data_IF_917511939912
#
_entry.id   IF_917511939912
#
_cell.length_a   1.000
_cell.length_b   1.000
_cell.length_c   1.000
_cell.angle_alpha   90.00
_cell.angle_beta   90.00
_cell.angle_gamma   90.00
#
_symmetry.space_group_name_H-M   'P 1'
#
loop_
_entity.id
_entity.type
_entity.pdbx_description
1 polymer ?
#
# COMPACT_ATOMS: atom_id res chain seq x y z
N UNK A 1 15.00 -1.76 -3.73
CA UNK A 1 14.37 -0.38 -3.99
C UNK A 1 12.90 0.39 -3.72
N UNK A 2 11.99 0.03 -2.89
CA UNK A 2 11.17 0.56 -2.46
C UNK A 2 10.99 1.74 -1.31
N UNK A 3 12.15 1.47 -0.81
CA UNK A 3 12.57 2.52 0.40
C UNK A 3 13.03 3.81 0.05
N UNK A 4 13.28 3.72 -1.44
CA UNK A 4 14.37 5.17 -2.00
C UNK A 4 12.80 5.91 -2.35
N UNK A 5 11.85 5.36 -2.95
CA UNK A 5 10.80 5.73 -3.29
C UNK A 5 9.72 6.35 -2.06
N UNK A 6 9.53 5.32 -1.00
CA UNK A 6 8.62 5.85 0.27
C UNK A 6 9.57 7.59 0.94
N UNK A 7 10.91 7.25 0.88
CA UNK A 7 11.89 8.15 1.42
C UNK A 7 11.27 9.82 0.42
N UNK A 8 11.60 9.25 -0.75
CA UNK A 8 11.11 10.63 -1.77
C UNK A 8 9.85 11.21 -1.86
N UNK A 9 8.76 10.27 -1.24
CA UNK A 9 7.57 10.70 -0.83
C UNK A 9 6.88 11.30 0.46
N UNK A 10 7.85 11.49 1.25
CA UNK A 10 8.29 11.62 2.87
C UNK A 10 7.04 10.85 3.79
N UNK A 11 7.41 9.00 2.86
CA UNK A 11 6.47 8.30 3.79
C UNK A 11 7.64 7.47 4.44
N UNK A 12 7.44 7.50 5.84
CA UNK A 12 8.06 6.90 7.44
C UNK A 12 7.51 5.49 6.89
N UNK A 13 7.95 4.18 6.64
CA UNK A 13 8.37 2.90 6.49
C UNK A 13 8.31 2.23 8.12
N UNK A 14 7.51 2.38 9.07
CA UNK A 14 7.29 2.22 10.73
C UNK A 14 7.64 0.83 10.98
N UNK A 15 7.60 -0.45 10.41
CA UNK A 15 8.20 -1.42 10.56
C UNK A 15 7.96 -2.34 9.43
N UNK A 16 8.56 -4.27 9.69
CA UNK A 16 8.29 -4.60 8.36
C UNK A 16 6.50 -5.83 8.54
N UNK A 17 5.89 -4.68 7.75
CA UNK A 17 4.52 -5.69 7.91
C UNK A 17 4.47 -6.97 7.28
N UNK A 18 3.69 -7.68 7.42
CA UNK A 18 3.61 -9.06 7.64
C UNK A 18 3.51 -9.63 6.38
N UNK A 19 2.28 -10.05 6.03
CA UNK A 19 2.13 -11.12 4.39
C UNK A 19 1.23 -10.50 3.82
N UNK A 20 0.19 -10.29 2.83
CA UNK A 20 -0.85 -10.45 2.05
C UNK A 20 -0.96 -11.28 1.00
N UNK A 21 -1.80 -11.69 0.66
CA UNK A 21 -1.95 -12.46 -0.43
C UNK A 21 -2.22 -12.04 -1.84
N UNK A 22 -1.64 -12.55 -3.27
CA UNK A 22 -2.26 -11.65 -4.15
C UNK A 22 -3.64 -13.08 -4.45
N UNK A 23 -3.95 -12.13 -5.46
CA UNK A 23 -5.10 -13.21 -6.11
C UNK A 23 -5.46 -14.93 -6.45
N UNK A 24 -4.00 -15.01 -6.63
CA UNK A 24 -2.96 -16.37 -6.72
C UNK A 24 -3.11 -17.36 -5.85
N UNK A 25 -3.81 -16.35 -4.11
CA UNK A 25 -3.35 -17.08 -2.85
C UNK A 25 -1.81 -17.62 -2.68
N UNK A 26 -0.67 -16.93 -3.72
CA UNK A 26 0.53 -16.61 -3.43
C UNK A 26 0.81 -15.54 -2.23
N UNK A 27 1.86 -15.90 -1.07
CA UNK A 27 2.33 -15.09 -0.46
C UNK A 27 3.08 -13.89 -0.54
N UNK A 28 2.75 -12.63 -0.37
CA UNK A 28 3.51 -11.35 -0.86
C UNK A 28 3.67 -10.67 0.19
N UNK A 29 4.85 -10.39 0.95
CA UNK A 29 5.83 -9.48 1.36
C UNK A 29 4.98 -8.42 1.55
N UNK A 30 4.50 -7.40 2.91
CA UNK A 30 4.51 -6.35 2.87
C UNK A 30 5.79 -5.68 3.32
N UNK A 31 5.96 -4.44 2.53
CA UNK A 31 7.28 -3.52 2.44
C UNK A 31 6.76 -2.49 3.98
N UNK A 32 5.03 -2.08 3.51
CA UNK A 32 4.85 -1.56 4.81
C UNK A 32 3.42 -0.66 4.82
N UNK A 33 2.65 0.08 5.45
CA UNK A 33 1.39 0.74 5.68
C UNK A 33 1.63 2.32 5.65
N UNK A 34 1.18 3.24 4.90
CA UNK A 34 0.72 4.25 5.20
C UNK A 34 -0.48 4.45 5.99
N UNK A 35 -0.85 4.96 7.23
CA UNK A 35 -2.05 5.09 8.21
C UNK A 35 -1.93 5.99 8.16
N UNK A 36 -4.04 6.52 8.26
CA UNK A 36 -4.69 7.37 8.44
C UNK A 36 -4.19 8.38 7.24
N UNK A 37 -4.49 7.68 5.91
CA UNK A 37 -4.15 8.54 4.41
C UNK A 37 -5.73 9.04 4.36
N UNK A 38 -5.87 10.18 3.76
CA UNK A 38 -6.95 10.83 3.66
C UNK A 38 -7.07 11.31 2.31
N UNK A 39 -8.26 10.83 1.88
CA UNK A 39 -8.22 10.87 0.46
C UNK A 39 -9.76 11.67 0.37
N UNK A 40 -10.00 12.54 -0.60
CA UNK A 40 -11.33 13.02 -1.50
C UNK A 40 -11.24 12.43 -2.36
N UNK A 41 -13.09 11.52 -2.74
CA UNK A 41 -13.26 10.86 -3.88
C UNK A 41 -13.19 12.23 -4.89
N UNK A 42 -12.97 11.69 -6.55
CA UNK A 42 -13.16 12.76 -7.37
C UNK A 42 -14.80 13.22 -7.75
N UNK A 43 -15.59 12.56 -7.56
CA UNK A 43 -16.55 12.14 -8.26
C UNK A 43 -17.87 13.01 -6.98
N UNK A 44 -16.98 13.18 -5.21
CA UNK A 44 -17.75 13.97 -4.10
C UNK A 44 -16.59 14.20 -3.30
N UNK A 45 -15.80 15.67 -3.52
CA UNK A 45 -14.90 16.25 -3.15
C UNK A 45 -15.22 16.28 -1.58
N UNK A 46 -16.32 16.97 -1.28
CA UNK A 46 -16.46 16.99 -0.07
C UNK A 46 -16.67 15.91 1.04
N UNK A 47 -16.44 14.61 0.31
CA UNK A 47 -16.51 13.29 1.36
C UNK A 47 -15.13 12.73 1.34
N UNK A 48 -14.56 13.14 2.36
CA UNK A 48 -13.37 12.21 2.83
C UNK A 48 -13.28 10.79 3.84
N UNK A 49 -12.76 10.36 3.28
CA UNK A 49 -12.53 8.99 3.37
C UNK A 49 -10.68 8.53 4.27
N UNK A 50 -10.26 8.16 5.15
CA UNK A 50 -9.68 8.16 5.84
C UNK A 50 -9.06 6.56 6.08
N UNK A 51 -8.09 6.02 4.90
CA UNK A 51 -7.58 5.01 4.58
C UNK A 51 -6.33 4.56 5.44
N UNK A 52 -6.23 3.17 5.48
CA UNK A 52 -4.81 2.62 5.43
C UNK A 52 -4.10 1.88 3.94
N UNK A 53 -3.25 2.34 3.49
CA UNK A 53 -2.82 1.74 2.41
C UNK A 53 -1.78 0.63 2.63
N UNK A 54 -2.06 -0.33 2.20
CA UNK A 54 -0.37 -1.43 2.45
C UNK A 54 0.28 -1.29 1.08
N UNK A 55 1.44 -1.47 1.39
CA UNK A 55 2.23 -1.35 -0.01
C UNK A 55 2.90 -2.44 0.18
N UNK A 56 3.19 -3.32 -0.68
CA UNK A 56 3.25 -4.51 -1.24
C UNK A 56 4.39 -4.65 -2.34
N UNK A 57 5.68 -5.36 -2.37
CA UNK A 57 6.59 -5.43 -3.79
C UNK A 57 6.00 -6.66 -4.17
N UNK A 58 5.29 -6.57 -5.69
CA UNK A 58 4.63 -7.67 -6.72
C UNK A 58 5.30 -7.75 -7.39
N UNK A 59 6.38 -9.07 -7.80
CA UNK A 59 6.60 -9.78 -8.95
C UNK A 59 5.30 -9.64 -10.10
N UNK A 60 5.61 -9.13 -11.21
CA UNK A 60 4.63 -8.73 -12.54
C UNK A 60 3.53 -10.02 -12.26
N UNK A 61 4.55 -10.90 -12.42
CA UNK A 61 3.81 -12.36 -12.36
C UNK A 61 3.34 -12.95 -11.69
N UNK A 62 2.46 -12.31 -10.78
CA UNK A 62 1.49 -12.59 -9.17
C UNK A 62 0.40 -12.27 -9.83
N UNK A 63 -0.15 -11.42 -10.25
CA UNK A 63 -1.44 -10.45 -10.82
C UNK A 63 -1.88 -9.24 -9.85
N UNK A 64 -3.03 -9.14 -10.04
CA UNK A 64 -3.66 -8.45 -9.33
C UNK A 64 -3.50 -8.49 -7.85
N UNK A 65 -3.34 -7.61 -6.89
CA UNK A 65 -3.66 -8.10 -5.15
C UNK A 65 -5.26 -8.15 -4.81
N UNK A 66 -5.73 -9.08 -3.94
CA UNK A 66 -7.18 -9.05 -3.44
C UNK A 66 -6.76 -7.70 -1.63
#
# INVERSE_FOLDING_TARGET
>A
MPAKVAHALGITLTKSYGWCYSMETKQVPLIGQIKDAQFAFVAFPEKRVKMTILVADIPAAYGILL
#
